data_IF_689220435085
#
_entry.id   IF_689220435085
#
_cell.length_a   1.000
_cell.length_b   1.000
_cell.length_c   1.000
_cell.angle_alpha   90.00
_cell.angle_beta   90.00
_cell.angle_gamma   90.00
#
_symmetry.space_group_name_H-M   'P 1'
#
loop_
_entity.id
_entity.type
_entity.pdbx_description
1 polymer ?
#
# COMPACT_ATOMS: atom_id res chain seq x y z
N UNK A 1 17.82 -4.04 -7.67
CA UNK A 1 16.94 -3.86 -6.42
C UNK A 1 16.85 -4.93 -5.73
N UNK A 2 17.05 -4.93 -4.35
CA UNK A 2 16.86 -6.32 -3.64
C UNK A 2 15.82 -5.96 -2.56
N UNK A 3 14.63 -6.73 -2.53
CA UNK A 3 13.74 -6.57 -1.10
C UNK A 3 14.23 -5.56 0.26
N UNK A 4 15.69 -5.78 0.27
CA UNK A 4 15.92 -4.72 1.43
C UNK A 4 16.04 -3.35 1.48
N UNK A 5 16.54 -2.97 0.15
CA UNK A 5 16.44 -1.76 -0.63
C UNK A 5 15.20 -1.22 -0.35
N UNK A 6 13.95 -2.14 -1.06
CA UNK A 6 12.78 -1.48 -1.06
C UNK A 6 12.12 -1.46 0.49
N UNK A 7 12.39 -2.19 1.30
CA UNK A 7 11.89 -2.18 2.36
C UNK A 7 12.17 -0.54 3.33
N UNK A 8 13.53 -0.34 3.12
CA UNK A 8 14.12 0.77 3.37
C UNK A 8 13.32 1.70 2.98
N UNK A 9 13.10 1.91 1.34
CA UNK A 9 12.61 3.27 0.97
C UNK A 9 10.84 3.52 1.40
N UNK A 10 10.22 2.27 1.53
CA UNK A 10 8.98 2.31 2.17
C UNK A 10 9.03 2.51 3.45
N UNK A 11 9.96 2.37 4.13
CA UNK A 11 9.82 2.32 5.65
C UNK A 11 10.15 4.35 5.41
N UNK A 12 11.32 4.96 4.96
CA UNK A 12 11.67 5.84 4.25
C UNK A 12 10.15 6.76 4.34
N UNK A 13 9.46 6.28 3.55
CA UNK A 13 8.25 6.94 2.66
C UNK A 13 7.20 7.11 4.02
N UNK A 14 7.19 6.22 4.55
CA UNK A 14 5.96 5.88 5.73
C UNK A 14 6.20 7.06 6.60
N UNK A 15 7.52 6.78 7.45
CA UNK A 15 7.83 7.70 8.22
C UNK A 15 8.02 9.41 8.16
N UNK A 16 8.10 10.04 6.69
CA UNK A 16 7.92 10.84 6.46
C UNK A 16 6.27 11.59 6.12
N UNK A 17 5.16 10.35 5.57
CA UNK A 17 4.21 10.59 5.99
C UNK A 17 3.63 11.56 6.91
N UNK A 18 4.11 10.34 8.17
CA UNK A 18 4.02 10.59 9.53
C UNK A 18 4.14 12.10 10.19
N UNK A 19 5.41 12.54 10.07
CA UNK A 19 6.23 13.40 10.16
C UNK A 19 5.25 14.85 9.39
N UNK A 20 5.16 14.64 8.39
CA UNK A 20 4.17 15.40 7.36
C UNK A 20 2.63 15.79 7.83
N UNK A 21 1.99 14.25 8.12
CA UNK A 21 0.54 14.43 9.22
C UNK A 21 0.85 15.29 10.61
N UNK A 22 2.08 15.45 10.96
CA UNK A 22 1.82 15.92 12.15
C UNK A 22 2.21 17.12 12.22
N UNK A 23 3.22 18.12 11.14
CA UNK A 23 2.93 19.16 10.70
C UNK A 23 2.00 19.80 10.61
N UNK A 24 1.46 18.91 9.91
CA UNK A 24 -0.22 19.95 9.58
C UNK A 24 -1.01 19.63 10.42
N UNK A 25 -0.52 19.25 11.83
CA UNK A 25 -1.77 19.31 12.98
C UNK A 25 -2.89 18.31 12.95
N UNK A 26 -2.42 16.86 11.86
CA UNK A 26 -3.22 15.67 11.98
C UNK A 26 -3.13 14.76 13.05
N UNK A 27 -4.27 14.66 13.55
CA UNK A 27 -4.00 13.56 14.77
C UNK A 27 -3.48 12.12 14.90
N UNK A 28 -2.34 12.20 14.26
CA UNK A 28 -1.99 10.91 13.53
C UNK A 28 -2.12 9.90 14.63
N UNK A 29 -2.03 9.48 15.88
CA UNK A 29 -2.79 8.31 16.70
C UNK A 29 -4.43 7.76 16.60
N UNK A 30 -4.77 8.86 16.02
CA UNK A 30 -6.62 8.39 15.45
C UNK A 30 -6.89 7.57 14.39
N UNK A 31 -5.92 7.65 13.98
CA UNK A 31 -5.43 7.26 12.33
C UNK A 31 -5.37 8.49 10.93
N UNK A 32 -5.04 7.91 10.07
CA UNK A 32 -5.30 9.16 8.97
C UNK A 32 -4.91 8.56 7.54
N UNK A 33 -5.31 9.23 6.47
CA UNK A 33 -5.04 8.47 5.18
C UNK A 33 -4.07 9.40 4.23
N UNK A 34 -3.15 8.54 3.82
CA UNK A 34 -2.33 9.45 2.96
C UNK A 34 -2.32 8.81 1.27
N UNK A 35 -2.73 9.36 0.59
CA UNK A 35 -2.76 9.14 -1.08
C UNK A 35 -1.45 9.35 -1.86
N UNK A 36 -0.98 8.00 -1.99
CA UNK A 36 0.13 7.99 -2.62
C UNK A 36 0.44 8.19 -4.36
N UNK A 37 -0.24 7.90 -4.55
CA UNK A 37 -0.90 7.77 -6.30
C UNK A 37 -2.33 7.99 -6.42
N UNK A 38 -2.70 9.32 -7.70
CA UNK A 38 -4.00 8.98 -8.48
C UNK A 38 -3.65 8.83 -9.67
N UNK A 39 -4.17 8.05 -10.87
CA UNK A 39 -4.29 8.12 -12.03
C UNK A 39 -5.69 8.18 -12.34
N UNK A 40 -6.00 7.93 -13.89
CA UNK A 40 -7.51 7.61 -14.19
C UNK A 40 -7.74 6.28 -14.11
N UNK A 41 -6.71 5.54 -13.73
CA UNK A 41 -6.99 3.94 -13.85
C UNK A 41 -6.86 3.08 -12.41
N UNK A 42 -6.04 3.52 -11.64
CA UNK A 42 -5.01 3.00 -10.11
C UNK A 42 -5.04 4.14 -9.70
N UNK A 43 -5.87 4.15 -8.17
CA UNK A 43 -5.51 5.15 -6.66
C UNK A 43 -4.79 3.85 -5.85
N UNK A 44 -3.46 4.48 -4.98
CA UNK A 44 -2.76 3.77 -4.19
C UNK A 44 -2.92 5.29 -3.11
N UNK A 45 -3.53 4.20 -1.99
CA UNK A 45 -3.83 5.10 -0.65
C UNK A 45 -2.70 4.28 0.46
N UNK A 46 -2.70 4.87 1.72
CA UNK A 46 -1.58 4.26 2.81
C UNK A 46 -2.57 4.62 3.47
N UNK A 47 -3.40 3.31 4.53
CA UNK A 47 -4.15 3.74 5.93
C UNK A 47 -3.55 3.87 7.09
N UNK A 48 -2.87 4.35 7.62
CA UNK A 48 -2.62 4.93 8.67
C UNK A 48 -3.77 4.11 10.11
N UNK A 49 -3.98 3.31 10.41
CA UNK A 49 -5.01 2.93 11.32
C UNK A 49 -4.87 2.23 12.96
N UNK A 50 -5.13 2.34 14.07
CA UNK A 50 -5.12 1.77 14.97
C UNK A 50 -5.42 0.71 15.12
N UNK A 51 -5.44 -0.04 16.50
CA UNK A 51 -5.82 -1.87 16.46
C UNK A 51 -7.25 -1.79 16.33
N UNK A 52 -7.69 -0.52 17.05
CA UNK A 52 -9.22 -0.57 17.48
C UNK A 52 -9.68 -0.60 16.15
N UNK A 53 -9.57 0.14 14.88
CA UNK A 53 -10.68 0.73 13.52
C UNK A 53 -10.20 -0.82 12.77
N UNK A 54 -8.85 -1.15 12.86
CA UNK A 54 -8.34 -2.23 12.27
C UNK A 54 -9.01 -3.38 12.63
N UNK A 55 -9.57 -3.56 14.08
CA UNK A 55 -10.19 -4.83 14.12
C UNK A 55 -11.75 -4.49 13.95
N UNK A 56 -12.31 -3.70 14.02
CA UNK A 56 -13.57 -3.25 13.18
C UNK A 56 -14.23 -3.31 11.70
N UNK A 57 -13.75 -3.78 11.13
CA UNK A 57 -13.25 -3.82 9.65
C UNK A 57 -13.93 -5.37 9.33
N UNK A 58 -14.99 -5.80 9.02
CA UNK A 58 -15.59 -7.18 8.99
C UNK A 58 -14.81 -7.73 7.75
N UNK A 59 -14.63 -8.86 8.18
CA UNK A 59 -13.98 -10.17 7.22
C UNK A 59 -12.82 -10.06 7.03
N UNK A 60 -12.19 -9.33 7.89
CA UNK A 60 -10.52 -9.35 8.29
C UNK A 60 -9.90 -10.52 8.59
N UNK A 61 -8.98 -11.11 7.63
CA UNK A 61 -8.36 -12.33 7.83
C UNK A 61 -7.36 -12.78 8.87
N UNK A 62 -8.22 -13.92 9.78
CA UNK A 62 -7.41 -14.21 10.77
C UNK A 62 -5.99 -13.97 11.21
N UNK A 63 -5.29 -14.56 10.30
CA UNK A 63 -3.64 -13.88 10.46
C UNK A 63 -3.20 -12.67 10.40
N UNK A 64 -4.22 -11.54 9.49
CA UNK A 64 -3.94 -10.28 9.59
C UNK A 64 -4.17 -9.89 10.98
N UNK A 65 -5.02 -10.13 11.55
CA UNK A 65 -5.71 -10.06 12.75
C UNK A 65 -4.68 -10.18 14.05
N UNK A 66 -3.69 -11.38 13.56
CA UNK A 66 -2.71 -11.69 14.59
C UNK A 66 -1.15 -10.68 14.96
N UNK A 67 -1.07 -10.37 13.44
CA UNK A 67 -0.24 -9.26 13.23
C UNK A 67 -0.04 -7.70 13.36
N UNK A 68 -1.98 -7.58 13.63
CA UNK A 68 -2.13 -6.34 14.08
C UNK A 68 -1.61 -5.45 15.72
N UNK A 69 -0.67 -4.61 15.51
CA UNK A 69 -0.54 -3.87 16.80
C UNK A 69 -1.48 -2.78 16.76
N UNK A 70 -0.43 -1.57 17.85
CA UNK A 70 -1.23 -0.71 18.40
C UNK A 70 -1.30 0.24 16.98
N UNK A 71 -0.35 0.74 16.16
CA UNK A 71 -0.35 1.25 14.87
C UNK A 71 -0.14 0.54 13.57
N UNK A 72 -0.66 0.62 13.08
CA UNK A 72 -0.58 -0.37 11.40
C UNK A 72 -0.34 0.78 10.32
N UNK A 73 0.04 0.42 9.00
CA UNK A 73 -0.35 1.05 7.36
C UNK A 73 -0.65 0.08 6.84
N UNK A 74 -2.10 0.14 6.20
CA UNK A 74 -1.83 -0.60 5.26
C UNK A 74 -1.97 -0.07 3.94
N UNK A 75 -1.50 -0.80 2.56
CA UNK A 75 -1.54 -0.34 1.57
C UNK A 75 -2.90 -0.83 0.64
N UNK A 76 -4.03 -0.01 0.32
CA UNK A 76 -4.71 0.17 -0.67
C UNK A 76 -4.63 0.18 -2.14
N UNK A 77 -4.94 -0.40 -2.74
CA UNK A 77 -4.89 -0.43 -4.09
C UNK A 77 -6.40 -0.88 -4.60
N UNK A 78 -6.90 0.66 -5.70
CA UNK A 78 -7.92 1.04 -6.08
C UNK A 78 -7.79 0.91 -7.60
N UNK A 79 -8.64 -0.01 -8.53
CA UNK A 79 -8.68 0.28 -9.83
C UNK A 79 -10.25 0.83 -10.49
N UNK A 80 -10.24 1.59 -11.31
CA UNK A 80 -11.11 2.23 -11.91
C UNK A 80 -11.66 0.93 -12.46
N UNK A 81 -13.05 0.89 -12.85
CA UNK A 81 -14.39 0.14 -13.42
C UNK A 81 -15.16 0.52 -14.46
N UNK A 82 -15.72 -0.64 -15.18
CA UNK A 82 -16.98 0.42 -16.37
C UNK A 82 -17.35 1.23 -15.22
N UNK A 83 -18.09 2.37 -15.40
CA UNK A 83 -19.38 3.11 -15.20
C UNK A 83 -18.50 4.42 -13.65
N UNK A 84 -16.82 4.31 -14.00
CA UNK A 84 -16.11 5.57 -12.89
C UNK A 84 -16.25 4.66 -11.54
N UNK A 85 -16.60 3.78 -10.90
CA UNK A 85 -16.38 3.15 -10.45
C UNK A 85 -15.07 2.79 -9.95
N UNK A 86 -14.62 3.00 -8.14
CA UNK A 86 -13.96 2.40 -7.88
C UNK A 86 -13.61 0.93 -6.99
N UNK A 87 -13.33 0.19 -7.61
CA UNK A 87 -12.62 -1.25 -7.01
C UNK A 87 -11.65 -1.49 -6.56
N UNK A 88 -11.64 -1.51 -4.93
CA UNK A 88 -10.69 -2.09 -4.27
C UNK A 88 -9.97 -3.08 -4.99
N UNK A 89 -8.86 -3.82 -5.66
CA UNK A 89 -8.56 -4.55 -6.02
C UNK A 89 -7.47 -5.74 -4.78
N UNK A 90 -7.02 -4.33 -3.95
CA UNK A 90 -6.13 -4.88 -3.00
C UNK A 90 -6.33 -4.52 -1.70
N UNK A 91 -6.04 -5.12 -0.42
CA UNK A 91 -5.83 -4.25 0.98
C UNK A 91 -4.41 -5.24 1.40
N UNK A 92 -2.61 -4.54 2.30
CA UNK A 92 -2.18 -5.27 2.08
C UNK A 92 -1.77 -4.55 3.83
N UNK A 93 -1.59 -5.47 4.71
CA UNK A 93 -0.99 -4.76 6.13
C UNK A 93 0.99 -5.01 5.46
N UNK A 94 1.54 -3.83 5.41
CA UNK A 94 2.63 -3.34 5.46
C UNK A 94 4.02 -2.60 6.49
N UNK A 95 2.64 -2.72 7.18
CA UNK A 95 3.41 -2.26 8.42
C UNK A 95 2.73 -2.25 9.86
N UNK A 96 3.36 -2.61 10.87
CA UNK A 96 2.52 -2.88 12.50
C UNK A 96 4.07 -2.43 13.50
N UNK A 97 3.39 -1.76 14.18
CA UNK A 97 4.30 -1.21 15.48
C UNK A 97 3.48 -1.16 17.03
N UNK A 98 4.16 -1.86 18.37
CA UNK A 98 3.38 -1.61 19.57
C UNK A 98 3.56 -0.19 19.51
N UNK A 99 4.25 0.63 19.11
CA UNK A 99 4.31 2.24 19.56
C UNK A 99 2.88 2.83 18.82
N UNK A 100 2.77 4.19 19.33
CA UNK A 100 1.55 5.21 18.48
C UNK A 100 2.66 5.71 17.42
N UNK A 101 1.63 6.30 16.53
CA UNK A 101 2.20 6.79 15.20
C UNK A 101 3.03 8.04 15.68
N UNK A 102 2.49 8.75 16.43
CA UNK A 102 3.59 10.04 17.53
C UNK A 102 4.25 9.64 17.48
N UNK A 103 4.63 8.43 18.29
CA UNK A 103 5.96 7.53 18.84
C UNK A 103 6.84 6.72 18.20
N UNK A 104 6.94 6.93 17.09
CA UNK A 104 7.47 6.71 16.00
C UNK A 104 8.83 7.67 16.16
N UNK A 105 10.10 7.32 16.36
CA UNK A 105 10.85 8.98 16.14
C UNK A 105 12.00 8.39 14.99
N UNK A 106 12.28 7.26 14.30
CA UNK A 106 13.21 7.54 13.25
C UNK A 106 12.84 6.25 12.04
N UNK A 107 13.10 6.72 11.13
CA UNK A 107 13.00 5.94 9.77
C UNK A 107 13.67 4.06 9.98
N UNK A 108 14.57 4.14 11.05
CA UNK A 108 14.76 2.77 11.45
C UNK A 108 13.72 1.90 12.29
N UNK A 109 13.32 2.86 13.18
CA UNK A 109 12.43 2.26 14.07
C UNK A 109 11.18 1.72 13.07
N UNK A 110 10.74 2.73 11.74
CA UNK A 110 9.53 2.00 10.89
C UNK A 110 9.72 0.61 10.05
N UNK A 111 11.50 0.73 9.87
CA UNK A 111 11.77 -0.09 8.70
C UNK A 111 11.75 -2.02 9.80
N UNK A 112 11.82 -1.45 11.35
CA UNK A 112 11.46 -2.68 12.31
C UNK A 112 9.65 -3.16 12.05
N UNK A 113 8.83 -2.42 12.14
CA UNK A 113 8.09 -2.29 12.11
C UNK A 113 7.36 -3.20 10.57
N UNK A 114 8.25 -3.09 9.84
CA UNK A 114 7.52 -3.79 8.13
C UNK A 114 7.38 -5.05 8.37
N UNK A 115 5.99 -5.24 7.83
CA UNK A 115 5.76 -6.45 7.16
C UNK A 115 5.93 -7.10 5.72
N UNK A 116 7.07 -8.07 5.91
CA UNK A 116 8.29 -8.00 4.62
C UNK A 116 7.01 -9.39 3.79
N UNK A 117 6.19 -9.94 3.95
CA UNK A 117 5.23 -10.74 3.61
C UNK A 117 3.91 -9.80 2.76
N UNK A 118 3.55 -9.14 3.58
CA UNK A 118 2.69 -7.90 3.37
C UNK A 118 3.24 -6.92 2.27
N UNK A 119 4.33 -6.38 2.49
CA UNK A 119 5.08 -5.83 1.48
C UNK A 119 5.54 -6.28 0.59
N UNK A 120 5.56 -7.83 -0.03
CA UNK A 120 5.98 -8.57 -1.39
C UNK A 120 4.85 -8.68 -1.51
N UNK A 121 3.37 -9.54 -1.18
CA UNK A 121 2.06 -9.30 -1.71
C UNK A 121 1.46 -8.05 -2.33
N UNK A 122 1.85 -6.81 -2.21
CA UNK A 122 1.23 -5.80 -2.03
C UNK A 122 2.47 -5.32 -3.49
N UNK A 123 3.58 -5.80 -3.20
CA UNK A 123 4.56 -5.26 -4.52
C UNK A 123 4.08 -6.35 -6.15
N UNK A 124 4.01 -7.52 -5.44
CA UNK A 124 3.39 -8.08 -6.54
C UNK A 124 2.26 -7.98 -7.40
N UNK A 125 1.01 -7.48 -6.21
CA UNK A 125 -0.16 -7.08 -6.65
C UNK A 125 -0.12 -5.81 -7.73
N UNK A 126 1.11 -5.08 -6.96
CA UNK A 126 0.98 -3.68 -8.08
C UNK A 126 1.56 -3.91 -9.29
N UNK A 127 2.82 -4.70 -9.14
CA UNK A 127 3.26 -5.28 -10.73
C UNK A 127 2.14 -6.04 -11.44
N UNK A 128 1.50 -6.89 -11.40
CA UNK A 128 0.65 -7.84 -11.52
C UNK A 128 -0.79 -6.49 -12.23
N UNK A 129 -1.13 -5.51 -12.06
CA UNK A 129 -2.19 -4.68 -12.37
C UNK A 129 -0.94 -3.74 -13.31
N UNK A 130 -0.11 -3.34 -13.17
CA UNK A 130 0.66 -2.29 -14.35
C UNK A 130 1.08 -3.01 -15.76
N UNK A 131 1.05 -4.45 -15.13
CA UNK A 131 1.41 -5.48 -16.38
C UNK A 131 -0.22 -5.90 -17.35
N UNK A 132 -0.85 -5.75 -16.93
CA UNK A 132 -2.41 -6.06 -16.95
C UNK A 132 -3.03 -4.53 -17.67
N UNK A 133 -2.58 -3.24 -17.36
CA UNK A 133 -2.86 -2.10 -17.75
C UNK A 133 -2.00 -1.40 -19.03
N UNK A 134 -0.57 -2.48 -19.21
CA UNK A 134 0.02 -2.47 -20.38
C UNK A 134 -0.45 -2.37 -21.57
N UNK A 135 -0.98 -1.67 -22.94
CA UNK A 135 -1.52 -2.28 -23.89
C UNK A 135 -0.89 -3.31 -24.55
N UNK A 136 -1.61 -4.15 -24.33
CA UNK A 136 -0.91 -5.04 -25.68
C UNK A 136 -1.08 -4.89 -26.75
N UNK A 137 0.55 -4.43 -27.65
CA UNK A 137 1.34 -4.43 -28.87
C UNK A 137 1.86 -5.93 -29.00
N UNK A 138 0.75 -6.79 -28.85
CA UNK A 138 1.16 -8.02 -29.88
C UNK A 138 0.37 -8.41 -31.07
N UNK A 139 0.86 -7.41 -31.63
CA UNK A 139 1.66 -8.33 -32.94
C UNK A 139 -0.04 -8.65 -33.97
N UNK A 140 -0.64 -8.05 -34.39
CA UNK A 140 -1.55 -8.16 -35.49
C UNK A 140 -1.01 -8.26 -37.14
N UNK A 141 -0.39 -8.91 -37.88
CA UNK A 141 -0.70 -9.98 -39.37
C UNK A 141 0.12 -8.86 -40.25
N UNK A 142 1.31 -9.04 -40.74
CA UNK A 142 1.50 -9.17 -42.54
C UNK A 142 1.80 -10.97 -42.73
N UNK A 143 0.75 -11.38 -42.65
CA UNK A 143 1.23 -12.49 -43.84
C UNK A 143 1.20 -11.77 -44.96
N UNK A 144 1.89 -12.35 -46.33
CA UNK A 144 1.22 -12.49 -47.79
C UNK A 144 1.95 -10.88 -48.35
N UNK A 145 2.98 -10.92 -49.52
CA UNK A 145 3.21 -11.63 -50.13
C UNK A 145 4.13 -12.17 -51.35
N UNK A 146 4.19 -13.30 -51.52
CA UNK A 146 5.72 -13.81 -52.22
C UNK A 146 4.75 -13.30 -53.62
N UNK A 147 5.89 -12.86 -54.67
CA UNK A 147 5.93 -13.22 -55.95
C UNK A 147 6.79 -12.18 -57.03
#
# INVERSE_FOLDING_TARGET
>A
MTEKNYAQSIAGDLFRMIESAKEQGVGVDKGFRNQAMSSPGMSLTYLFLNKSDLLKVPALPGPVKKQVRRSNALAVIELAVAGGVKQTAGIHLIWSSAKPCSGIESEAEMLDGIQIQGLAAFTAQIKSVLRSDAPRTVDQLAPDQAE
#
